data_IF_101457620474
#
_entry.id   IF_101457620474
#
_cell.length_a   1.000
_cell.length_b   1.000
_cell.length_c   1.000
_cell.angle_alpha   90.00
_cell.angle_beta   90.00
_cell.angle_gamma   90.00
#
_symmetry.space_group_name_H-M   'P 1'
#
loop_
_entity.id
_entity.type
_entity.pdbx_description
1 polymer ?
#
# COMPACT_ATOMS: atom_id res chain seq x y z
N UNK A 1 -0.48 -0.07 7.63
CA UNK A 1 1.40 -0.59 6.76
C UNK A 1 2.19 0.49 7.35
N UNK A 2 3.54 0.35 7.52
CA UNK A 2 4.69 1.38 7.22
C UNK A 2 5.42 0.87 6.17
N UNK A 3 6.22 1.83 5.48
CA UNK A 3 7.39 1.58 3.88
C UNK A 3 7.91 1.85 4.58
N UNK A 4 9.08 1.82 4.69
CA UNK A 4 10.69 2.54 4.70
C UNK A 4 12.01 2.23 3.93
N UNK A 5 12.67 3.05 3.36
CA UNK A 5 13.97 3.18 2.32
C UNK A 5 13.91 4.27 1.12
N UNK A 6 14.95 4.54 0.87
CA UNK A 6 15.59 5.14 0.10
C UNK A 6 13.85 5.42 -1.22
N UNK A 7 13.99 6.08 -1.82
CA UNK A 7 12.63 6.40 -2.75
C UNK A 7 11.43 6.34 -2.53
N UNK A 8 11.55 6.03 -0.95
CA UNK A 8 9.71 5.68 -0.63
C UNK A 8 9.42 7.31 -0.40
N UNK A 9 7.95 7.40 -0.86
CA UNK A 9 7.40 9.13 -0.87
C UNK A 9 7.09 9.12 0.83
N UNK A 10 7.17 9.94 1.68
CA UNK A 10 6.91 9.91 3.13
C UNK A 10 5.61 10.68 3.02
N UNK A 11 4.88 10.27 4.01
CA UNK A 11 3.76 10.63 4.09
C UNK A 11 2.45 9.63 5.06
N UNK A 12 1.17 10.07 5.21
CA UNK A 12 0.44 8.87 5.85
C UNK A 12 -0.74 9.05 4.40
N UNK A 13 -1.07 7.58 3.76
CA UNK A 13 -1.70 7.33 2.98
C UNK A 13 -3.11 6.40 3.36
N UNK A 14 -3.92 7.31 2.68
CA UNK A 14 -5.56 6.39 3.23
C UNK A 14 -6.10 7.48 4.58
N UNK A 15 -7.11 7.54 5.08
CA UNK A 15 -7.85 7.93 5.92
C UNK A 15 -7.50 7.71 7.43
N UNK A 16 -6.86 8.53 7.96
CA UNK A 16 -5.91 7.98 8.98
C UNK A 16 -6.76 8.95 10.26
N UNK A 17 -7.91 7.77 11.04
CA UNK A 17 -8.86 8.64 12.30
C UNK A 17 -7.75 8.73 13.40
N UNK A 18 -6.94 8.87 13.61
CA UNK A 18 -5.74 9.24 14.52
C UNK A 18 -5.72 7.80 15.60
N UNK A 19 -5.65 8.15 16.91
CA UNK A 19 -5.21 7.18 18.03
C UNK A 19 -6.14 6.72 19.01
N UNK A 20 -7.52 7.48 18.44
CA UNK A 20 -8.44 7.64 19.96
C UNK A 20 -9.11 5.90 19.85
N UNK A 21 -9.34 5.51 20.86
CA UNK A 21 -10.42 4.83 20.87
C UNK A 21 -11.44 4.43 19.74
N UNK A 22 -11.97 5.28 19.24
CA UNK A 22 -12.59 5.35 17.94
C UNK A 22 -12.01 5.08 16.69
N UNK A 23 -10.87 5.53 16.43
CA UNK A 23 -10.41 5.52 15.37
C UNK A 23 -9.49 4.11 15.23
N UNK A 24 -9.23 3.37 16.67
CA UNK A 24 -8.63 2.02 16.23
C UNK A 24 -9.50 0.90 15.96
N UNK A 25 -9.29 -0.15 15.48
CA UNK A 25 -9.81 -1.54 15.56
C UNK A 25 -9.29 -1.88 16.28
N UNK A 26 -9.64 -2.71 17.49
CA UNK A 26 -9.24 -3.46 18.40
C UNK A 26 -8.40 -2.99 19.20
N UNK A 27 -7.57 -1.83 19.76
CA UNK A 27 -6.85 -1.42 19.65
C UNK A 27 -5.50 -1.24 18.53
N UNK A 28 -5.22 -1.63 17.56
CA UNK A 28 -4.77 -1.66 15.98
C UNK A 28 -5.06 -0.14 15.38
N UNK A 29 -4.08 0.60 14.39
CA UNK A 29 -4.34 1.48 13.75
C UNK A 29 -5.40 0.63 13.01
N UNK A 30 -5.93 1.49 12.41
CA UNK A 30 -7.34 1.18 11.54
C UNK A 30 -6.80 1.08 10.19
N UNK A 31 -7.19 0.09 9.50
CA UNK A 31 -6.37 -0.35 8.14
C UNK A 31 -6.83 0.37 7.18
N UNK A 32 -6.63 1.22 6.53
CA UNK A 32 -8.09 2.09 5.54
C UNK A 32 -7.18 1.55 4.10
N UNK A 33 -5.80 1.33 3.55
CA UNK A 33 -5.51 0.78 2.47
C UNK A 33 -5.10 -0.77 2.49
N UNK A 34 -5.69 -1.21 1.38
CA UNK A 34 -5.00 -2.33 0.50
C UNK A 34 -3.55 -2.60 0.24
N UNK A 35 -2.98 -3.80 1.00
CA UNK A 35 -1.51 -3.66 1.16
C UNK A 35 -1.11 -4.39 -0.20
N UNK A 36 -1.98 -4.93 -0.79
CA UNK A 36 -1.76 -5.54 -2.25
C UNK A 36 -1.20 -4.78 -3.16
N UNK A 37 -2.14 -3.54 -2.40
CA UNK A 37 -2.45 -1.83 -3.48
C UNK A 37 -0.81 -1.39 -3.29
N UNK A 38 -0.13 -1.69 -1.61
CA UNK A 38 0.66 -0.79 -1.99
C UNK A 38 2.20 -2.03 -2.37
N UNK A 39 1.96 -3.10 -2.33
CA UNK A 39 2.90 -4.12 -2.83
C UNK A 39 3.17 -4.42 -3.93
N UNK A 40 2.00 -4.30 -4.66
CA UNK A 40 2.17 -4.24 -6.32
C UNK A 40 2.71 -3.37 -7.24
N UNK A 41 2.46 -1.94 -6.31
CA UNK A 41 3.08 -0.81 -6.77
C UNK A 41 4.78 -0.73 -6.16
N UNK A 42 5.07 -1.15 -5.16
CA UNK A 42 6.26 -1.32 -4.68
C UNK A 42 7.25 -2.65 -6.12
N UNK A 43 6.29 -3.89 -6.19
CA UNK A 43 7.45 -4.70 -6.87
C UNK A 43 7.63 -3.96 -8.73
N UNK A 44 5.89 -3.59 -9.04
CA UNK A 44 6.26 -2.89 -10.40
C UNK A 44 7.46 -1.89 -10.33
N UNK A 45 7.37 -0.87 -9.92
CA UNK A 45 7.97 0.41 -10.22
C UNK A 45 9.23 0.64 -9.12
N UNK A 46 9.86 -0.10 -8.44
CA UNK A 46 10.83 -0.41 -7.67
C UNK A 46 11.74 -1.60 -7.98
N UNK A 47 11.01 -2.87 -8.00
CA UNK A 47 11.48 -4.24 -8.26
C UNK A 47 11.53 -4.46 -9.80
N UNK A 48 10.45 -3.85 -10.81
CA UNK A 48 10.52 -4.42 -12.33
C UNK A 48 9.70 -5.14 -12.73
N UNK A 49 8.76 -5.21 -11.84
CA UNK A 49 8.01 -6.87 -11.94
C UNK A 49 7.16 -6.70 -12.97
N UNK A 50 6.83 -7.84 -13.61
CA UNK A 50 6.13 -7.66 -14.81
C UNK A 50 4.43 -7.45 -14.68
N UNK A 51 3.87 -7.11 -15.33
CA UNK A 51 2.12 -7.94 -15.06
C UNK A 51 1.83 -9.63 -14.82
N UNK A 52 2.87 -10.01 -15.28
CA UNK A 52 2.50 -11.23 -15.01
C UNK A 52 2.79 -12.04 -13.99
N UNK A 53 4.20 -11.39 -12.91
CA UNK A 53 5.04 -11.82 -11.80
C UNK A 53 3.41 -11.09 -10.75
N UNK A 54 3.03 -9.81 -11.58
CA UNK A 54 2.05 -9.21 -10.35
C UNK A 54 0.53 -9.96 -10.47
N UNK A 55 0.30 -10.75 -11.27
CA UNK A 55 -0.84 -11.51 -11.59
C UNK A 55 -1.04 -13.26 -10.74
N UNK A 56 0.20 -13.45 -10.80
CA UNK A 56 0.86 -14.81 -10.16
C UNK A 56 0.72 -14.32 -8.62
N UNK A 57 1.72 -13.02 -8.36
CA UNK A 57 1.82 -12.93 -6.88
C UNK A 57 0.51 -12.33 -5.85
N UNK A 58 -0.54 -11.72 -6.77
CA UNK A 58 -1.96 -11.10 -6.69
C UNK A 58 -2.62 -11.82 -7.64
N UNK A 59 -3.50 -13.09 -7.30
CA UNK A 59 -4.22 -13.71 -8.24
C UNK A 59 -5.72 -12.87 -7.75
N UNK A 60 -6.26 -12.80 -8.84
CA UNK A 60 -7.61 -11.51 -9.24
C UNK A 60 -7.58 -10.78 -8.54
N UNK A 61 -6.42 -9.80 -8.15
CA UNK A 61 -6.68 -8.38 -7.65
C UNK A 61 -6.12 -7.55 -8.48
N UNK A 62 -7.24 -6.47 -8.59
CA UNK A 62 -7.10 -5.02 -9.51
C UNK A 62 -7.12 -4.16 -8.63
N UNK A 63 -6.11 -3.58 -8.70
CA UNK A 63 -5.87 -1.77 -7.97
C UNK A 63 -7.46 -1.29 -8.43
N UNK A 64 -8.34 -0.97 -7.53
CA UNK A 64 -9.40 -0.03 -8.07
C UNK A 64 -9.20 1.75 -7.79
N UNK A 65 -7.96 2.16 -7.85
CA UNK A 65 -8.07 3.65 -7.86
C UNK A 65 -6.16 3.70 -8.16
N UNK A 66 -5.57 2.95 -8.97
CA UNK A 66 -4.46 2.75 -9.62
C UNK A 66 -3.39 3.05 -8.32
N UNK A 67 -2.11 3.57 -8.39
CA UNK A 67 -0.74 3.54 -7.62
C UNK A 67 -1.60 4.15 -6.61
N UNK A 68 -1.14 3.95 -5.17
CA UNK A 68 -0.92 4.65 -4.02
C UNK A 68 0.05 6.02 -3.75
N UNK A 69 1.02 6.03 -4.81
CA UNK A 69 1.96 6.64 -4.94
C UNK A 69 2.76 6.49 -3.91
N UNK A 70 3.45 5.37 -2.88
CA UNK A 70 4.36 5.30 -2.06
C UNK A 70 5.60 5.05 -2.54
N UNK A 71 6.06 5.02 -3.45
CA UNK A 71 7.75 5.05 -4.42
C UNK A 71 7.64 5.87 -5.67
N UNK A 72 8.31 7.18 -5.70
CA UNK A 72 8.75 7.74 -6.58
C UNK A 72 9.25 6.61 -8.18
N UNK A 73 8.98 6.96 -9.02
CA UNK A 73 9.22 6.68 -10.43
C UNK A 73 10.79 6.57 -10.32
#
# INVERSE_FOLDING_TARGET
MMVIGGGVTGGVYGDFQGLSEQGLDQGDVRVTTDYRTVLSELLSRRLGASSDVLNTTFPSFSPTSGWVGVVSP
#
